data_IF_865963781583
#
_entry.id   IF_865963781583
#
_cell.length_a   1.000
_cell.length_b   1.000
_cell.length_c   1.000
_cell.angle_alpha   90.00
_cell.angle_beta   90.00
_cell.angle_gamma   90.00
#
_symmetry.space_group_name_H-M   'P 1'
#
loop_
_entity.id
_entity.type
_entity.pdbx_description
1 polymer ?
#
# COMPACT_ATOMS: atom_id res chain seq x y z
N UNK A 1 5.03 1.32 -3.19
CA UNK A 1 4.45 0.39 -3.50
C UNK A 1 3.26 0.48 -4.37
N UNK A 2 3.14 -0.24 -5.38
CA UNK A 2 1.77 -0.73 -6.21
C UNK A 2 2.61 0.58 -7.51
N UNK A 3 1.20 1.38 -7.43
CA UNK A 3 1.10 1.99 -8.82
C UNK A 3 2.61 3.02 -8.68
N UNK A 4 3.02 2.87 -9.69
CA UNK A 4 4.29 4.21 -9.85
C UNK A 4 3.76 5.59 -10.06
N UNK A 5 4.40 5.97 -9.01
CA UNK A 5 4.27 7.82 -9.88
C UNK A 5 2.96 8.18 -9.38
N UNK A 6 2.04 7.34 -8.76
CA UNK A 6 0.37 7.91 -8.75
C UNK A 6 0.53 9.08 -7.57
N UNK A 7 1.11 8.50 -6.59
CA UNK A 7 1.05 9.31 -5.15
C UNK A 7 1.76 11.13 -5.59
N UNK A 8 2.56 11.00 -6.28
CA UNK A 8 2.64 12.67 -6.80
C UNK A 8 2.14 13.06 -7.80
N UNK A 9 1.22 12.33 -8.85
CA UNK A 9 0.48 12.48 -9.60
C UNK A 9 -0.60 13.15 -9.13
N UNK A 10 -1.27 12.51 -7.79
CA UNK A 10 -2.06 12.81 -7.23
C UNK A 10 -1.89 14.08 -6.33
N UNK A 11 -0.61 14.32 -5.59
CA UNK A 11 -0.14 15.38 -5.13
C UNK A 11 0.09 16.91 -6.14
N UNK A 12 0.89 16.64 -7.52
CA UNK A 12 0.18 17.89 -8.35
C UNK A 12 -1.11 18.34 -9.26
N UNK A 13 -1.65 17.06 -9.37
CA UNK A 13 -3.06 17.18 -10.26
C UNK A 13 -4.20 17.24 -9.63
N UNK A 14 -4.55 16.50 -8.33
CA UNK A 14 -5.76 16.41 -7.59
C UNK A 14 -5.17 16.96 -5.95
N UNK A 15 -4.27 17.76 -5.25
CA UNK A 15 -3.74 18.04 -4.06
C UNK A 15 -5.18 17.69 -3.41
N UNK A 16 -6.37 18.60 -3.37
CA UNK A 16 -7.47 18.54 -2.38
C UNK A 16 -7.66 16.78 -2.07
N UNK A 17 -7.24 16.36 -2.39
CA UNK A 17 -7.60 14.95 -2.52
C UNK A 17 -6.72 14.11 -1.15
N UNK A 18 -5.51 14.83 -0.84
CA UNK A 18 -4.80 14.51 0.10
C UNK A 18 -4.37 15.70 1.38
N UNK A 19 -4.57 15.24 2.84
CA UNK A 19 -5.18 15.84 3.72
C UNK A 19 -3.80 14.87 4.69
N UNK A 20 -3.15 16.06 5.12
CA UNK A 20 -2.30 15.37 6.22
C UNK A 20 -2.56 15.86 7.60
N UNK A 21 -2.51 15.04 8.16
CA UNK A 21 -3.49 15.12 9.87
C UNK A 21 -2.99 14.49 10.84
N UNK A 22 -3.11 15.07 12.19
CA UNK A 22 -2.50 14.28 12.99
C UNK A 22 -3.33 12.62 13.44
N UNK A 23 -2.52 11.61 13.93
CA UNK A 23 -3.02 10.32 14.17
C UNK A 23 -4.53 10.34 15.46
N UNK A 24 -4.10 11.45 16.35
CA UNK A 24 -5.50 11.44 16.90
C UNK A 24 -6.86 11.99 16.30
N UNK A 25 -6.71 11.94 15.14
CA UNK A 25 -8.00 12.98 14.10
C UNK A 25 -9.24 11.72 13.79
N UNK A 26 -7.97 10.55 13.60
CA UNK A 26 -8.55 8.94 13.30
C UNK A 26 -9.61 8.12 14.62
N UNK A 27 -9.07 9.16 15.95
CA UNK A 27 -9.94 8.82 17.50
C UNK A 27 -11.33 7.98 16.84
N UNK A 28 -11.44 7.05 17.32
CA UNK A 28 -12.94 6.57 17.25
C UNK A 28 -13.14 5.37 15.60
N UNK A 29 -12.39 5.57 14.67
CA UNK A 29 -11.83 5.22 13.78
C UNK A 29 -11.66 3.86 14.09
N UNK A 30 -12.31 2.95 13.05
CA UNK A 30 -12.18 1.59 12.67
C UNK A 30 -11.22 1.86 11.25
N UNK A 31 -10.03 0.76 11.04
CA UNK A 31 -9.27 0.81 9.92
C UNK A 31 -8.59 -0.37 10.07
N UNK A 32 -8.56 -1.20 8.59
CA UNK A 32 -8.31 -2.06 7.71
C UNK A 32 -7.39 -1.94 7.65
N UNK A 33 -5.90 -2.86 8.23
CA UNK A 33 -4.79 -1.92 8.17
C UNK A 33 -4.15 -3.82 7.39
N UNK A 34 -3.24 -3.23 6.42
CA UNK A 34 -2.58 -4.28 5.70
C UNK A 34 -1.20 -4.94 6.56
N UNK A 35 -1.97 -6.22 6.72
CA UNK A 35 -0.56 -7.03 7.93
C UNK A 35 0.77 -7.00 7.05
N UNK A 36 0.67 -7.13 5.85
CA UNK A 36 1.95 -7.83 4.70
C UNK A 36 2.76 -6.38 5.07
N UNK A 37 1.99 -5.46 4.39
CA UNK A 37 3.03 -4.24 4.65
C UNK A 37 3.46 -3.87 5.79
N UNK A 38 2.85 -3.93 6.68
CA UNK A 38 3.20 -3.59 8.37
C UNK A 38 4.47 -4.37 8.58
N UNK A 39 4.42 -6.01 8.79
CA UNK A 39 5.17 -7.25 9.14
C UNK A 39 6.74 -6.41 8.36
N UNK A 40 6.56 -6.14 6.75
CA UNK A 40 7.58 -5.66 6.03
C UNK A 40 8.12 -4.68 6.53
N UNK A 41 7.50 -3.58 7.06
CA UNK A 41 8.33 -2.24 7.46
C UNK A 41 8.65 -2.65 8.42
N UNK A 42 8.49 -3.41 9.41
CA UNK A 42 8.88 -3.87 11.08
C UNK A 42 10.01 -4.57 10.93
N UNK A 43 10.15 -5.43 9.92
CA UNK A 43 11.77 -5.89 9.53
C UNK A 43 12.40 -5.57 9.17
N UNK A 44 12.10 -4.30 8.55
CA UNK A 44 13.21 -3.20 7.87
C UNK A 44 13.50 -2.20 8.71
N UNK A 45 12.78 -1.69 9.10
CA UNK A 45 13.03 -0.70 10.57
C UNK A 45 13.46 -0.98 11.65
N UNK A 46 13.23 -1.85 12.45
CA UNK A 46 13.13 -2.33 14.05
C UNK A 46 14.65 -3.03 13.68
N UNK A 47 15.93 -2.25 13.32
CA UNK A 47 17.26 -3.32 13.15
C UNK A 47 17.98 -2.46 13.95
N UNK A 48 19.21 -3.49 14.72
CA UNK A 48 20.52 -2.79 15.49
C UNK A 48 21.76 -3.38 14.76
N UNK A 49 22.57 -2.34 14.91
CA UNK A 49 23.73 -2.31 14.12
C UNK A 49 24.54 -0.89 15.05
N UNK A 50 26.08 -1.08 14.67
CA UNK A 50 26.85 -0.53 15.40
C UNK A 50 27.83 0.45 14.41
N UNK A 51 28.64 1.46 14.48
CA UNK A 51 29.11 2.33 13.23
C UNK A 51 30.00 1.22 12.70
N UNK A 52 30.58 -0.05 12.67
CA UNK A 52 31.33 -0.97 12.26
C UNK A 52 30.65 -1.98 11.79
N UNK A 53 29.07 -2.18 12.09
CA UNK A 53 28.44 -3.63 11.71
C UNK A 53 27.23 -3.05 10.76
N UNK A 54 27.29 -4.10 10.14
CA UNK A 54 25.58 -3.55 9.38
C UNK A 54 24.65 -4.16 10.38
N UNK A 55 23.51 -3.25 10.01
CA UNK A 55 22.22 -3.31 10.72
C UNK A 55 22.06 -4.43 9.98
N UNK A 56 21.13 -5.53 11.63
CA UNK A 56 20.64 -6.59 11.28
C UNK A 56 19.31 -6.60 12.32
N UNK A 57 18.14 -7.59 11.78
CA UNK A 57 17.01 -7.93 12.43
C UNK A 57 16.98 -7.68 13.96
N UNK A 58 16.48 -7.34 14.85
CA UNK A 58 16.37 -8.12 16.09
C UNK A 58 16.35 -9.37 16.42
N UNK A 59 16.79 -10.38 17.25
CA UNK A 59 16.74 -11.58 17.86
C UNK A 59 16.81 -11.78 19.08
N UNK A 60 15.91 -12.54 19.52
CA UNK A 60 16.13 -13.45 20.60
C UNK A 60 17.31 -14.31 21.08
N UNK A 61 17.02 -14.97 22.11
CA UNK A 61 18.59 -16.08 22.80
C UNK A 61 18.70 -17.01 22.05
N UNK A 62 17.48 -17.28 21.06
CA UNK A 62 17.56 -18.48 20.02
C UNK A 62 18.41 -18.35 19.23
N UNK A 63 18.71 -16.76 18.30
CA UNK A 63 19.02 -16.24 17.09
C UNK A 63 17.61 -15.95 16.68
N UNK A 64 17.00 -16.15 16.71
CA UNK A 64 14.94 -15.64 16.11
C UNK A 64 14.44 -14.51 15.59
N UNK A 65 14.45 -13.91 14.52
CA UNK A 65 13.54 -12.68 14.76
C UNK A 65 12.68 -12.19 15.57
N UNK A 66 12.57 -11.35 15.85
CA UNK A 66 11.76 -10.25 17.12
C UNK A 66 10.91 -9.31 16.74
N UNK A 67 12.24 -8.86 15.42
CA UNK A 67 11.50 -7.40 15.10
C UNK A 67 10.28 -7.33 14.63
N UNK A 68 9.45 -8.37 13.92
CA UNK A 68 8.05 -8.28 13.61
C UNK A 68 6.88 -8.07 14.70
N UNK A 69 7.60 -8.83 15.72
CA UNK A 69 7.00 -9.08 16.69
C UNK A 69 6.87 -7.72 17.91
N UNK A 70 7.55 -6.78 17.44
CA UNK A 70 7.44 -6.14 18.96
C UNK A 70 6.87 -4.80 18.09
N UNK A 71 7.05 -4.46 16.40
CA UNK A 71 7.19 -3.52 15.89
C UNK A 71 5.39 -3.29 15.88
N UNK A 72 4.90 -4.57 15.24
CA UNK A 72 3.76 -5.00 15.20
C UNK A 72 2.68 -5.10 16.93
N UNK A 73 3.10 -4.92 18.03
CA UNK A 73 2.65 -5.12 19.42
C UNK A 73 2.71 -3.59 19.86
N UNK A 74 4.05 -2.88 19.61
CA UNK A 74 4.18 -1.47 20.05
C UNK A 74 3.60 -0.41 18.87
N UNK A 75 2.70 -0.82 17.95
CA UNK A 75 2.39 -0.07 16.55
C UNK A 75 0.48 0.14 17.14
N UNK A 76 0.24 -1.50 17.74
CA UNK A 76 -1.35 -1.78 18.05
C UNK A 76 -1.50 -1.33 19.25
N UNK A 77 -0.85 -0.87 19.79
CA UNK A 77 -0.96 -0.35 21.67
C UNK A 77 -0.89 1.00 20.89
N UNK A 78 -0.37 1.59 20.15
CA UNK A 78 -0.41 2.95 20.09
C UNK A 78 -1.68 3.09 19.23
N UNK A 79 -2.22 2.66 18.44
CA UNK A 79 -3.09 2.87 17.63
C UNK A 79 -4.58 2.51 18.63
N UNK A 80 -4.80 1.71 19.66
CA UNK A 80 -5.66 1.65 20.37
C UNK A 80 -5.49 2.48 21.83
N UNK A 81 -4.42 3.32 22.11
CA UNK A 81 -4.16 4.15 22.88
C UNK A 81 -4.55 5.45 22.67
N UNK A 82 -4.68 6.01 21.24
CA UNK A 82 -5.43 6.59 20.43
C UNK A 82 -6.54 6.98 19.94
N UNK A 83 -7.42 5.65 20.41
CA UNK A 83 -8.64 5.21 20.40
C UNK A 83 -8.98 5.11 18.81
N UNK A 84 -7.90 4.15 18.03
CA UNK A 84 -8.21 3.55 16.96
C UNK A 84 -8.57 2.33 17.18
N UNK A 85 -9.61 1.72 16.20
CA UNK A 85 -9.84 0.52 16.43
C UNK A 85 -8.93 -0.28 14.80
N UNK A 86 -8.18 -0.60 15.15
CA UNK A 86 -7.40 -1.25 13.62
C UNK A 86 -7.78 -2.92 14.02
N UNK A 87 -8.07 -3.14 12.61
CA UNK A 87 -8.43 -4.66 11.89
C UNK A 87 -7.09 -5.04 11.19
N UNK A 88 -6.10 -5.84 11.27
CA UNK A 88 -5.37 -6.34 10.62
C UNK A 88 -5.91 -7.13 9.50
N UNK A 89 -5.09 -7.17 8.23
CA UNK A 89 -5.75 -8.03 7.05
C UNK A 89 -5.02 -8.78 6.48
N UNK A 90 -4.14 -10.21 6.27
CA UNK A 90 -3.31 -10.62 5.94
C UNK A 90 -3.52 -11.55 4.97
N UNK A 91 -2.71 -11.28 3.65
CA UNK A 91 -3.16 -11.35 2.24
C UNK A 91 -3.35 -13.28 2.38
N UNK A 92 -3.54 -13.76 1.35
CA UNK A 92 -4.12 -15.15 1.02
C UNK A 92 -3.39 -15.79 0.20
N UNK A 93 -4.14 -16.48 -0.96
CA UNK A 93 -3.35 -16.92 -2.05
C UNK A 93 -3.27 -15.82 -2.98
N UNK A 94 -1.58 -15.47 -3.38
CA UNK A 94 -1.47 -14.85 -4.67
C UNK A 94 -2.10 -15.14 -6.22
N UNK A 95 -2.43 -13.80 -6.85
CA UNK A 95 -3.33 -13.86 -8.29
C UNK A 95 -2.47 -14.78 -8.86
N UNK A 96 -2.72 -15.79 -9.92
CA UNK A 96 -2.00 -16.25 -11.31
C UNK A 96 -1.32 -14.94 -12.02
N UNK A 97 -2.40 -13.86 -12.15
CA UNK A 97 -1.99 -12.69 -13.01
C UNK A 97 -0.28 -12.29 -12.62
N UNK A 98 -0.36 -12.02 -11.18
CA UNK A 98 0.74 -11.46 -10.06
C UNK A 98 2.11 -12.77 -10.03
N UNK A 99 2.18 -13.69 -10.91
CA UNK A 99 3.09 -14.90 -11.21
C UNK A 99 4.69 -13.82 -11.58
N UNK A 100 4.19 -13.51 -12.76
CA UNK A 100 4.97 -12.15 -13.33
C UNK A 100 6.14 -11.28 -12.73
N UNK A 101 5.56 -11.02 -11.70
CA UNK A 101 5.85 -10.17 -10.97
C UNK A 101 6.54 -10.28 -9.99
N UNK A 102 6.27 -11.28 -9.09
CA UNK A 102 6.64 -12.91 -8.23
C UNK A 102 7.93 -12.94 -8.84
N UNK A 103 7.82 -13.65 -9.91
CA UNK A 103 9.46 -13.64 -10.86
C UNK A 103 10.31 -12.83 -10.41
N UNK A 104 10.17 -11.79 -10.87
CA UNK A 104 10.77 -10.86 -11.19
C UNK A 104 11.51 -10.33 -9.51
N UNK A 105 10.66 -9.80 -8.62
CA UNK A 105 11.07 -10.04 -7.40
C UNK A 105 11.91 -11.29 -6.41
N UNK A 106 11.69 -12.43 -6.95
CA UNK A 106 13.07 -13.67 -7.21
C UNK A 106 14.11 -13.37 -7.17
N UNK A 107 14.36 -12.91 -8.50
CA UNK A 107 15.53 -13.09 -9.49
C UNK A 107 16.26 -11.41 -8.86
N UNK A 108 15.58 -10.26 -8.84
CA UNK A 108 16.21 -9.30 -7.98
C UNK A 108 16.85 -10.09 -6.50
N UNK A 109 16.26 -10.60 -5.66
CA UNK A 109 16.67 -11.23 -4.21
C UNK A 109 17.40 -12.45 -4.63
N UNK A 110 17.77 -12.99 -5.31
CA UNK A 110 18.81 -13.27 -5.83
C UNK A 110 20.31 -12.65 -6.11
N UNK A 111 19.97 -11.76 -7.03
CA UNK A 111 21.03 -10.88 -7.48
C UNK A 111 21.34 -9.90 -6.37
N UNK A 112 20.65 -9.81 -5.58
CA UNK A 112 21.35 -8.91 -4.25
C UNK A 112 21.88 -9.87 -2.66
N UNK A 113 21.34 -11.19 -3.24
CA UNK A 113 22.17 -12.24 -2.24
C UNK A 113 23.63 -12.20 -2.45
N UNK A 114 23.75 -12.38 -4.41
CA UNK A 114 25.14 -12.21 -4.58
C UNK A 114 25.78 -11.10 -4.37
N UNK A 115 25.12 -10.18 -4.35
CA UNK A 115 25.57 -8.52 -4.39
C UNK A 115 26.24 -8.59 -2.59
N UNK A 116 25.37 -9.34 -1.86
CA UNK A 116 25.84 -8.76 -0.36
C UNK A 116 26.56 -10.22 0.37
N UNK A 117 27.06 -11.13 -0.18
CA UNK A 117 28.29 -11.66 -0.11
C UNK A 117 29.36 -11.40 -0.61
N UNK A 118 29.40 -10.32 -2.07
CA UNK A 118 30.54 -9.99 -2.30
C UNK A 118 31.11 -9.07 -1.50
N UNK A 119 29.55 -7.87 -1.01
CA UNK A 119 30.52 -7.30 0.16
C UNK A 119 30.57 -7.29 1.38
N UNK A 120 30.09 -8.65 2.04
CA UNK A 120 31.08 -8.95 3.12
C UNK A 120 32.37 -9.51 2.82
N UNK A 121 32.47 -10.01 2.28
CA UNK A 121 33.91 -10.24 1.75
C UNK A 121 35.13 -9.32 1.49
N UNK A 122 34.07 -8.24 0.99
CA UNK A 122 35.03 -6.92 0.22
C UNK A 122 34.92 -6.11 1.97
N UNK A 123 34.09 -6.23 3.10
CA UNK A 123 34.20 -5.75 3.76
C UNK A 123 33.75 -4.07 3.94
N UNK A 124 32.31 -3.98 2.91
CA UNK A 124 32.03 -2.51 3.14
C UNK A 124 30.51 -2.64 3.58
N UNK A 125 29.90 -2.28 4.79
CA UNK A 125 29.27 -2.04 5.78
C UNK A 125 27.82 -1.21 5.00
N UNK A 126 28.12 -0.52 4.29
CA UNK A 126 27.17 0.70 3.65
C UNK A 126 26.53 -0.54 2.42
N UNK A 127 27.29 -1.10 1.63
CA UNK A 127 26.96 -1.98 0.67
C UNK A 127 25.68 -3.63 1.35
N UNK A 128 26.64 -4.07 2.42
CA UNK A 128 25.97 -5.26 3.38
C UNK A 128 24.44 -4.95 3.72
N UNK A 129 24.46 -3.30 4.30
CA UNK A 129 23.07 -3.27 5.03
C UNK A 129 22.03 -2.70 3.59
N UNK A 130 22.72 -1.93 2.55
CA UNK A 130 21.56 -1.72 1.57
C UNK A 130 21.29 -3.32 0.81
N UNK A 131 22.00 -4.03 0.60
CA UNK A 131 21.45 -5.26 -0.15
C UNK A 131 20.82 -6.23 1.31
N UNK A 132 21.07 -6.36 2.56
CA UNK A 132 20.60 -7.08 3.50
C UNK A 132 19.16 -6.59 3.45
N UNK A 133 19.04 -5.14 3.41
CA UNK A 133 17.51 -4.69 3.40
C UNK A 133 16.56 -5.23 1.97
N UNK A 134 16.93 -5.45 0.96
CA UNK A 134 16.92 -5.91 -0.49
C UNK A 134 15.50 -7.15 0.18
N UNK A 135 17.00 -8.34 0.90
CA UNK A 135 16.81 -9.84 0.98
C UNK A 135 15.49 -9.98 2.09
N UNK A 136 15.24 -9.01 2.95
CA UNK A 136 14.09 -9.11 4.04
C UNK A 136 12.57 -9.60 3.25
N UNK A 137 12.23 -10.39 4.04
CA UNK A 137 10.41 -10.81 3.75
C UNK A 137 10.07 -11.70 4.64
N UNK A 138 8.60 -11.01 4.97
CA UNK A 138 7.70 -11.57 5.81
C UNK A 138 7.74 -13.22 5.37
N UNK A 139 7.81 -14.39 6.15
CA UNK A 139 7.91 -15.65 5.94
C UNK A 139 6.56 -15.64 6.61
N UNK A 140 6.46 -17.25 6.50
CA UNK A 140 5.11 -18.27 7.53
C UNK A 140 5.07 -18.02 8.50
N UNK A 141 6.10 -17.79 9.03
CA UNK A 141 6.40 -17.97 10.58
C UNK A 141 6.20 -16.54 11.24
N UNK A 142 6.71 -15.65 10.50
CA UNK A 142 6.36 -13.72 11.00
C UNK A 142 5.05 -13.79 10.71
N UNK A 143 4.65 -14.44 10.18
CA UNK A 143 2.94 -14.26 10.04
C UNK A 143 2.01 -14.65 10.52
N UNK A 144 2.36 -16.31 11.02
CA UNK A 144 1.56 -16.90 12.37
C UNK A 144 1.91 -16.15 13.33
N UNK A 145 3.08 -15.60 13.53
CA UNK A 145 3.43 -14.76 15.50
C UNK A 145 2.72 -13.45 15.37
N UNK A 146 2.56 -12.79 14.06
CA UNK A 146 1.72 -11.98 14.27
C UNK A 146 0.26 -11.84 14.33
N UNK A 147 -0.27 -13.15 13.88
CA UNK A 147 -1.69 -13.31 13.99
C UNK A 147 -1.95 -13.94 15.28
N UNK A 148 -1.03 -14.47 16.24
CA UNK A 148 -0.96 -14.76 17.51
C UNK A 148 -1.34 -13.95 18.29
N UNK A 149 -0.09 -12.99 18.29
CA UNK A 149 -0.33 -11.49 19.10
C UNK A 149 -1.70 -10.96 18.96
N UNK A 150 -2.03 -10.81 17.65
CA UNK A 150 -2.87 -10.11 17.59
C UNK A 150 -4.05 -10.27 17.72
N UNK A 151 -4.43 -11.66 17.97
CA UNK A 151 -5.73 -12.24 18.48
C UNK A 151 -5.29 -12.50 20.19
N UNK A 152 -4.47 -12.40 20.99
CA UNK A 152 -4.10 -12.43 22.12
C UNK A 152 -4.31 -10.88 22.39
N UNK A 153 -4.13 -9.51 21.37
CA UNK A 153 -4.81 -8.80 22.02
C UNK A 153 -5.63 -8.35 21.86
N UNK A 154 -6.75 -9.22 21.27
CA UNK A 154 -8.36 -9.35 21.21
C UNK A 154 -8.32 -8.06 19.87
N UNK A 155 -7.17 -8.31 18.63
CA UNK A 155 -7.82 -7.30 17.73
C UNK A 155 -8.04 -8.54 16.65
N UNK A 156 -9.17 -7.68 16.17
CA UNK A 156 -9.24 -8.34 14.58
C UNK A 156 -8.56 -9.03 13.82
N UNK A 157 -8.27 -10.28 13.02
CA UNK A 157 -7.68 -10.81 12.00
C UNK A 157 -8.37 -11.34 11.07
N UNK A 158 -8.29 -10.85 10.13
CA UNK A 158 -9.18 -11.19 8.96
C UNK A 158 -8.03 -12.01 7.81
N UNK A 159 -8.24 -12.82 7.38
CA UNK A 159 -7.55 -14.01 5.82
C UNK A 159 -8.32 -13.71 4.66
N UNK A 160 -7.60 -12.58 3.92
CA UNK A 160 -7.88 -12.35 2.79
C UNK A 160 -7.83 -13.60 1.75
N UNK A 161 -8.90 -13.69 1.13
CA UNK A 161 -9.05 -14.90 -0.13
C UNK A 161 -7.78 -14.81 -1.00
N UNK A 162 -7.33 -13.27 -1.32
CA UNK A 162 -6.24 -13.08 -2.15
C UNK A 162 -5.64 -11.90 -1.80
N UNK A 163 -5.55 -10.61 -1.96
CA UNK A 163 -5.02 -9.85 -1.51
C UNK A 163 -5.14 -8.61 -0.67
N UNK A 164 -4.27 -8.42 0.47
CA UNK A 164 -4.80 -7.79 1.72
C UNK A 164 -5.22 -6.50 1.76
N UNK A 165 -5.11 -5.87 0.83
CA UNK A 165 -5.14 -4.20 -0.28
C UNK A 165 -6.55 -4.62 -0.84
N UNK A 166 -7.03 -5.60 -1.58
CA UNK A 166 -8.38 -5.67 -1.88
C UNK A 166 -9.28 -6.09 -0.92
N UNK A 167 -8.78 -6.84 -0.04
CA UNK A 167 -9.77 -6.82 1.37
C UNK A 167 -10.22 -5.99 2.54
N UNK A 168 -9.56 -5.26 2.06
CA UNK A 168 -9.11 -3.72 3.23
C UNK A 168 -10.29 -2.80 2.54
N UNK A 169 -10.05 -2.61 1.09
CA UNK A 169 -10.79 -1.41 0.30
C UNK A 169 -12.02 -2.32 -0.09
N UNK A 170 -12.67 -3.33 -0.28
CA UNK A 170 -13.89 -4.46 -0.06
C UNK A 170 -14.80 -3.96 1.44
N UNK A 171 -14.13 -4.12 2.60
CA UNK A 171 -14.76 -3.89 3.58
C UNK A 171 -14.87 -1.99 4.25
N UNK A 172 -13.98 -0.95 3.44
CA UNK A 172 -14.19 0.47 3.77
C UNK A 172 -15.49 0.33 2.58
N UNK A 173 -15.52 0.08 1.56
CA UNK A 173 -16.68 0.12 0.33
C UNK A 173 -18.15 0.05 0.99
N UNK A 174 -18.00 -1.20 1.80
CA UNK A 174 -19.34 -1.50 2.54
C UNK A 174 -19.05 -0.84 3.96
N UNK A 175 -18.51 0.06 4.31
CA UNK A 175 -18.70 0.38 5.78
C UNK A 175 -18.74 0.40 6.63
N UNK A 176 -17.63 -1.01 6.38
CA UNK A 176 -17.38 -1.78 8.02
C UNK A 176 -16.46 -1.28 8.74
N UNK A 177 -15.38 -0.63 7.64
CA UNK A 177 -14.56 0.09 8.34
C UNK A 177 -14.40 1.25 8.00
N UNK A 178 -13.53 2.63 8.24
CA UNK A 178 -13.74 4.30 7.90
C UNK A 178 -12.79 4.03 6.67
N UNK A 179 -11.78 3.59 6.46
CA UNK A 179 -10.61 3.60 6.09
C UNK A 179 -9.56 2.80 5.73
N UNK A 180 -8.98 2.10 4.82
CA UNK A 180 -7.61 1.23 4.38
C UNK A 180 -6.44 2.25 4.53
N UNK A 181 -5.52 0.99 5.71
CA UNK A 181 -3.99 1.57 6.09
C UNK A 181 -3.59 0.56 5.36
N UNK A 182 -2.70 1.35 4.24
CA UNK A 182 -1.23 0.79 3.64
C UNK A 182 -0.72 2.04 3.17
N UNK A 183 0.55 1.56 2.62
CA UNK A 183 1.62 2.60 1.86
C UNK A 183 1.21 2.15 0.64
N UNK A 184 0.62 1.18 -0.13
CA UNK A 184 0.34 0.63 -1.50
C UNK A 184 -0.56 1.17 -2.05
N UNK A 185 -0.62 2.17 -3.12
CA UNK A 185 -1.74 2.74 -3.51
C UNK A 185 -2.75 2.30 -4.61
N UNK A 186 -2.23 0.45 -4.91
CA UNK A 186 -3.41 -0.15 -5.38
C UNK A 186 -4.62 0.01 -4.72
N UNK A 187 -4.43 0.37 -3.64
CA UNK A 187 -5.67 0.20 -2.26
C UNK A 187 -7.01 1.28 -3.40
N UNK A 188 -6.04 2.04 -3.73
CA UNK A 188 -7.35 3.33 -4.61
C UNK A 188 -7.70 2.84 -6.37
N UNK A 189 -7.54 1.86 -6.53
CA UNK A 189 -8.04 1.15 -7.49
C UNK A 189 -8.80 -0.02 -7.71
N UNK A 190 -8.79 -0.59 -5.83
CA UNK A 190 -9.80 -1.28 -5.52
C UNK A 190 -10.84 -0.58 -5.36
N UNK A 191 -11.12 0.59 -5.76
CA UNK A 191 -12.24 1.68 -4.70
C UNK A 191 -12.36 2.39 -3.34
N UNK A 192 -11.16 2.40 -2.48
CA UNK A 192 -11.02 2.12 -1.06
C UNK A 192 -11.85 3.75 -1.01
N UNK A 193 -13.08 4.11 0.03
CA UNK A 193 -13.32 5.45 -0.50
C UNK A 193 -12.15 6.35 0.52
N UNK A 194 -11.44 5.56 1.53
CA UNK A 194 -10.38 6.55 2.12
C UNK A 194 -9.38 5.53 2.60
N UNK A 195 -7.89 6.04 1.71
CA UNK A 195 -6.66 5.17 2.38
C UNK A 195 -6.16 6.50 3.31
N UNK A 196 -5.47 5.66 4.12
CA UNK A 196 -4.52 6.48 5.44
C UNK A 196 -3.38 5.29 4.78
N UNK A 197 -2.15 6.38 4.91
CA UNK A 197 -0.79 6.33 4.52
C UNK A 197 -0.19 7.25 5.50
N UNK A 198 1.55 6.79 5.43
CA UNK A 198 2.20 7.25 6.89
C UNK A 198 1.77 6.79 8.29
N UNK A 199 1.43 5.63 8.76
CA UNK A 199 1.12 4.78 9.86
C UNK A 199 2.22 4.11 10.05
N UNK A 200 3.34 4.19 10.01
CA UNK A 200 4.68 4.12 10.02
C UNK A 200 5.57 5.73 11.20
N UNK A 201 5.42 5.67 12.65
CA UNK A 201 6.37 6.98 13.26
C UNK A 201 7.85 6.61 14.16
N UNK A 202 8.07 7.28 13.46
CA UNK A 202 9.83 7.58 14.26
C UNK A 202 9.69 8.25 15.37
N UNK A 203 8.89 9.03 15.42
CA UNK A 203 8.91 9.94 16.42
C UNK A 203 7.38 10.09 16.97
N UNK A 204 7.12 9.67 18.20
CA UNK A 204 5.87 9.89 18.98
C UNK A 204 4.97 11.12 19.03
N UNK A 205 5.98 11.89 19.18
CA UNK A 205 5.30 13.37 19.63
C UNK A 205 4.91 14.11 18.38
N UNK A 206 5.50 13.46 17.08
CA UNK A 206 4.90 14.53 15.85
C UNK A 206 4.07 13.45 14.67
N UNK A 207 3.11 12.17 15.33
CA UNK A 207 2.42 11.09 14.46
C UNK A 207 1.55 11.81 13.40
N UNK A 208 1.98 12.49 12.41
CA UNK A 208 0.73 12.71 11.60
C UNK A 208 0.94 11.34 10.07
N UNK A 209 -0.21 11.73 9.72
CA UNK A 209 -0.84 10.65 9.17
C UNK A 209 -1.42 11.39 7.44
N UNK A 210 -1.43 10.44 6.40
CA UNK A 210 -1.75 10.95 5.08
C UNK A 210 -3.22 9.96 4.59
N UNK A 211 -3.94 11.34 4.78
CA UNK A 211 -5.29 10.77 4.32
C UNK A 211 -5.59 11.38 2.98
N UNK A 212 -6.07 9.98 1.97
CA UNK A 212 -6.50 10.21 0.28
C UNK A 212 -7.79 9.82 0.38
N UNK A 213 -8.87 10.66 0.08
CA UNK A 213 -9.68 10.88 -0.22
C UNK A 213 -10.17 9.97 -1.71
N UNK A 214 -10.61 8.69 -1.89
CA UNK A 214 -10.86 8.21 -4.09
C UNK A 214 -11.59 9.44 -4.25
N UNK A 215 -12.93 9.71 -3.65
CA UNK A 215 -13.86 10.65 -4.92
C UNK A 215 -13.35 12.00 -5.49
N UNK A 216 -12.24 12.18 -4.59
CA UNK A 216 -11.48 13.55 -4.65
C UNK A 216 -10.67 13.22 -5.12
N UNK A 217 -9.77 12.38 -5.56
CA UNK A 217 -8.69 11.63 -6.34
C UNK A 217 -9.50 11.82 -7.90
N UNK A 218 -10.64 11.44 -8.28
CA UNK A 218 -11.03 11.27 -9.31
C UNK A 218 -12.01 12.57 -9.81
N UNK A 219 -12.23 13.61 -9.09
CA UNK A 219 -12.53 14.68 -9.42
C UNK A 219 -11.35 15.78 -9.66
N UNK A 220 -10.56 15.68 -9.06
CA UNK A 220 -9.66 16.36 -9.29
C UNK A 220 -8.63 15.97 -10.28
N UNK A 221 -8.93 14.85 -10.77
CA UNK A 221 -8.02 14.21 -12.52
C UNK A 221 -9.21 14.46 -12.98
N UNK A 222 -10.13 14.76 -12.91
CA UNK A 222 -11.48 14.71 -14.34
C UNK A 222 -11.80 13.05 -14.81
N UNK A 223 -11.32 12.24 -13.98
CA UNK A 223 -11.65 10.41 -14.83
C UNK A 223 -12.72 10.09 -14.21
N UNK A 224 -13.45 9.24 -15.00
CA UNK A 224 -14.34 7.97 -13.98
C UNK A 224 -13.52 7.02 -13.30
N UNK A 225 -14.17 5.77 -12.93
CA UNK A 225 -13.29 4.99 -12.36
C UNK A 225 -12.02 3.90 -12.95
N UNK A 226 -12.92 3.80 -14.86
CA UNK A 226 -12.53 2.54 -15.46
C UNK A 226 -10.86 3.46 -15.95
N UNK A 227 -11.39 4.96 -16.11
CA UNK A 227 -10.41 5.53 -16.91
C UNK A 227 -9.30 5.92 -15.81
N UNK A 228 -9.83 5.92 -14.55
CA UNK A 228 -8.20 5.78 -13.41
C UNK A 228 -8.08 4.29 -13.40
N UNK A 229 -8.65 3.06 -13.29
CA UNK A 229 -7.84 2.00 -13.87
C UNK A 229 -7.25 1.53 -14.67
N UNK A 230 -7.43 2.48 -15.98
CA UNK A 230 -6.39 2.57 -17.22
C UNK A 230 -5.48 3.37 -16.84
N UNK A 231 -5.50 4.34 -15.93
CA UNK A 231 -4.36 5.23 -16.27
C UNK A 231 -3.23 4.29 -14.97
N UNK A 232 -4.10 3.80 -14.25
CA UNK A 232 -2.87 2.88 -13.42
C UNK A 232 -2.01 1.80 -13.80
N UNK A 233 -2.80 0.88 -14.95
CA UNK A 233 -2.11 0.25 -15.56
C UNK A 233 -1.20 0.72 -16.79
N UNK A 234 -1.68 2.41 -16.99
CA UNK A 234 -0.20 2.84 -18.07
C UNK A 234 1.07 3.14 -16.89
N UNK A 235 0.34 3.86 -15.87
CA UNK A 235 1.62 4.08 -15.24
C UNK A 235 2.58 2.37 -14.32
N UNK A 236 1.71 1.78 -14.61
CA UNK A 236 2.41 0.32 -13.86
C UNK A 236 1.76 -0.36 -12.42
N UNK A 237 1.48 -1.62 -12.58
CA UNK A 237 1.17 -2.33 -11.29
C UNK A 237 1.59 -3.40 -11.83
N UNK A 238 1.39 -4.12 -10.21
CA UNK A 238 1.78 -5.41 -9.74
C UNK A 238 1.91 -7.02 -10.82
N UNK A 239 0.60 -6.59 -11.75
CA UNK A 239 -0.21 -6.85 -12.70
C UNK A 239 0.14 -7.29 -14.21
N UNK A 240 0.95 -6.05 -14.55
CA UNK A 240 1.09 -6.04 -15.99
C UNK A 240 2.41 -5.22 -16.01
N UNK A 241 3.54 -5.36 -17.29
CA UNK A 241 4.25 -4.40 -17.83
C UNK A 241 3.40 -3.15 -18.18
N UNK A 242 3.75 -1.93 -17.95
CA UNK A 242 3.87 -0.63 -18.52
C UNK A 242 4.47 -0.02 -19.77
N UNK A 243 3.55 0.38 -20.28
CA UNK A 243 4.29 0.68 -21.75
C UNK A 243 5.25 1.46 -21.59
N UNK A 244 6.69 1.34 -21.81
CA UNK A 244 8.25 2.03 -22.03
C UNK A 244 7.95 3.66 -22.62
N UNK A 245 8.45 4.57 -21.75
CA UNK A 245 8.17 5.58 -22.28
C UNK A 245 7.01 6.35 -22.13
N UNK A 246 6.00 5.87 -21.44
CA UNK A 246 5.03 6.70 -20.72
C UNK A 246 5.05 6.81 -19.25
N UNK A 247 5.67 8.25 -18.64
CA UNK A 247 5.31 8.60 -17.25
C UNK A 247 3.82 8.97 -17.26
N UNK A 248 3.60 9.52 -15.75
CA UNK A 248 2.60 9.80 -15.44
C UNK A 248 1.93 11.12 -15.82
N UNK A 249 2.54 11.85 -16.16
CA UNK A 249 2.34 13.16 -16.64
C UNK A 249 1.27 12.96 -18.52
N UNK A 250 2.04 12.05 -19.00
CA UNK A 250 1.80 11.59 -20.44
C UNK A 250 0.98 10.60 -20.35
N UNK A 251 0.96 9.44 -18.76
CA UNK A 251 -0.14 8.51 -19.18
C UNK A 251 -1.65 9.32 -18.94
N UNK A 252 -1.36 10.30 -18.16
CA UNK A 252 -2.95 11.33 -17.79
C UNK A 252 -3.63 11.87 -19.03
N UNK A 253 -2.67 12.35 -19.42
CA UNK A 253 -2.86 13.01 -20.92
C UNK A 253 -3.67 12.26 -21.89
N UNK A 254 -3.12 10.98 -22.21
CA UNK A 254 -3.14 10.07 -23.29
C UNK A 254 -4.95 9.72 -22.76
N UNK A 255 -5.30 9.46 -21.65
CA UNK A 255 -6.65 8.66 -20.66
C UNK A 255 -7.33 10.14 -21.27
N UNK A 256 -7.35 10.88 -20.68
CA UNK A 256 -7.83 12.18 -21.29
C UNK A 256 -8.45 12.59 -22.36
N UNK A 257 -7.25 12.39 -23.27
CA UNK A 257 -7.72 12.90 -24.49
C UNK A 257 -8.66 12.02 -25.34
N UNK A 258 -8.10 10.40 -25.33
CA UNK A 258 -8.23 9.12 -25.43
C UNK A 258 -9.61 8.31 -25.18
N UNK A 259 -10.07 8.46 -23.19
CA UNK A 259 -10.72 7.50 -22.64
C UNK A 259 -10.19 6.20 -22.62
N UNK A 260 -10.14 4.99 -22.98
CA UNK A 260 -9.29 3.90 -22.54
C UNK A 260 -7.40 3.53 -23.49
N UNK A 261 -7.46 2.60 -23.18
CA UNK A 261 -6.50 2.17 -23.39
C UNK A 261 -6.07 1.44 -25.12
N UNK A 262 -7.43 0.75 -25.33
CA UNK A 262 -7.47 0.27 -26.58
C UNK A 262 -7.11 1.44 -27.42
N UNK A 263 -8.19 2.78 -27.33
CA UNK A 263 -8.08 3.84 -28.44
C UNK A 263 -6.86 4.32 -28.30
N UNK A 264 -5.66 4.28 -27.05
CA UNK A 264 -4.37 4.93 -27.00
C UNK A 264 -3.63 4.19 -27.81
N UNK A 265 -3.84 2.47 -27.78
CA UNK A 265 -3.07 1.73 -28.70
C UNK A 265 -3.23 1.88 -30.09
N UNK A 266 -4.66 2.02 -30.52
CA UNK A 266 -4.97 2.60 -31.79
C UNK A 266 -4.25 3.75 -32.23
N UNK A 267 -4.54 4.89 -31.81
CA UNK A 267 -4.65 6.10 -32.49
C UNK A 267 -3.14 7.04 -31.28
N UNK A 268 -2.84 7.16 -29.95
CA UNK A 268 -2.79 7.52 -29.52
C UNK A 268 -0.87 7.85 -29.12
N UNK A 269 -0.77 6.39 -29.49
CA UNK A 269 0.84 6.51 -29.54
C UNK A 269 1.40 6.92 -30.68
N UNK A 270 0.89 6.92 -31.77
CA UNK A 270 1.70 7.41 -33.01
C UNK A 270 1.61 9.13 -33.33
N UNK A 271 1.08 9.92 -32.77
CA UNK A 271 0.81 11.50 -33.12
C UNK A 271 2.00 11.96 -32.57
N UNK A 272 3.28 11.72 -31.83
CA UNK A 272 4.37 12.24 -31.60
C UNK A 272 5.78 11.88 -32.56
N UNK A 273 5.82 11.93 -33.50
CA UNK A 273 7.07 11.42 -34.50
C UNK A 273 8.62 11.76 -33.75
N UNK A 274 8.55 11.81 -32.55
CA UNK A 274 9.83 12.24 -31.65
C UNK A 274 10.37 11.45 -30.10
N UNK A 275 9.24 10.21 -30.04
CA UNK A 275 9.09 9.19 -28.60
C UNK A 275 8.94 7.93 -29.22
N UNK A 276 9.66 7.02 -29.09
CA UNK A 276 9.70 5.82 -29.65
C UNK A 276 9.18 5.28 -27.97
N UNK A 277 7.45 4.89 -28.48
CA UNK A 277 7.05 3.98 -27.30
C UNK A 277 7.16 2.37 -27.54
N UNK A 278 7.06 1.59 -26.40
CA UNK A 278 7.32 0.63 -26.17
C UNK A 278 6.62 -0.24 -25.55
N UNK A 279 5.87 -0.21 -26.55
CA UNK A 279 4.11 -1.47 -25.99
C UNK A 279 4.82 -3.06 -25.40
N UNK A 280 4.73 -3.34 -24.11
CA UNK A 280 4.78 -4.79 -23.97
C UNK A 280 4.21 -5.77 -25.21
N UNK A 281 5.02 -6.91 -25.29
CA UNK A 281 4.45 -7.83 -26.31
C UNK A 281 2.96 -8.31 -26.00
N UNK A 282 2.90 -8.79 -24.54
CA UNK A 282 1.49 -9.26 -23.87
C UNK A 282 0.50 -8.06 -24.06
N UNK A 283 0.43 -6.90 -24.34
CA UNK A 283 -0.14 -6.34 -24.55
C UNK A 283 -1.44 -6.16 -26.10
N UNK A 284 -0.66 -6.96 -26.89
CA UNK A 284 -0.83 -6.77 -28.39
C UNK A 284 -1.61 -8.69 -28.64
N UNK A 285 -2.72 -8.87 -28.75
CA UNK A 285 -3.13 -10.40 -28.90
C UNK A 285 -2.21 -10.61 -30.18
N UNK A 286 -1.36 -11.99 -30.20
CA UNK A 286 -0.60 -12.13 -31.20
C UNK A 286 -1.94 -12.37 -32.66
N UNK A 287 -1.19 -11.59 -33.52
CA UNK A 287 -1.71 -11.88 -34.92
C UNK A 287 -1.45 -13.45 -35.45
N UNK A 288 -2.20 -14.18 -35.27
CA UNK A 288 -1.48 -15.69 -35.82
C UNK A 288 -0.55 -15.04 -37.47
N UNK A 289 0.28 -15.50 -37.19
CA UNK A 289 0.94 -15.90 -38.26
C UNK A 289 0.06 -15.87 -39.52
N UNK A 290 0.04 -15.16 -40.77
CA UNK A 290 -0.61 -15.43 -41.74
C UNK A 290 0.55 -15.79 -42.90
N UNK A 291 0.85 -17.21 -42.56
CA UNK A 291 1.31 -18.28 -43.34
C UNK A 291 1.28 -19.40 -42.76
N UNK A 292 0.19 -20.28 -42.86
CA UNK A 292 0.41 -21.65 -43.55
C UNK A 292 -1.36 -22.31 -43.64
N UNK A 293 -0.86 -22.62 -45.16
CA UNK A 293 -1.67 -23.17 -45.89
C UNK A 293 -2.57 -23.81 -45.18
N UNK A 294 -4.26 -23.35 -46.32
CA UNK A 294 -5.67 -24.45 -46.35
C UNK A 294 -5.39 -25.40 -45.63
N UNK A 295 -5.96 -25.95 -44.82
CA UNK A 295 -6.71 -27.53 -44.58
C UNK A 295 -8.34 -27.03 -43.84
N UNK A 296 -9.10 -27.09 -44.58
CA UNK A 296 -10.27 -27.30 -44.11
C UNK A 296 -10.28 -28.09 -43.09
N UNK A 297 -10.58 -28.37 -41.72
CA UNK A 297 -11.93 -29.06 -40.79
C UNK A 297 -12.17 -28.42 -39.66
N UNK A 298 -13.57 -28.69 -39.19
CA UNK A 298 -14.31 -28.42 -38.29
C UNK A 298 -13.61 -28.37 -36.71
N UNK A 299 -13.93 -27.25 -36.07
CA UNK A 299 -14.23 -27.58 -34.61
C UNK A 299 -14.61 -26.42 -34.13
N UNK A 300 -15.93 -26.19 -33.45
CA UNK A 300 -16.47 -25.64 -32.74
C UNK A 300 -15.55 -25.47 -30.88
N UNK A 301 -14.46 -24.48 -30.93
CA UNK A 301 -12.93 -23.94 -30.35
C UNK A 301 -13.62 -23.12 -30.02
N UNK A 302 -13.88 -22.33 -28.62
CA UNK A 302 -13.91 -21.11 -28.03
C UNK A 302 -12.79 -20.18 -28.69
N UNK A 303 -13.02 -19.33 -29.07
CA UNK A 303 -11.93 -18.11 -29.65
C UNK A 303 -10.71 -17.99 -28.52
N UNK A 304 -9.21 -18.98 -28.61
CA UNK A 304 -8.27 -19.19 -27.73
C UNK A 304 -7.28 -18.60 -27.84
N UNK A 305 -7.65 -17.17 -28.63
CA UNK A 305 -6.87 -15.63 -28.53
C UNK A 305 -6.78 -15.16 -27.09
N UNK A 306 -5.33 -15.00 -26.78
CA UNK A 306 -4.35 -14.96 -25.57
C UNK A 306 -4.83 -13.65 -25.26
N UNK A 307 -6.02 -13.08 -24.17
CA UNK A 307 -6.54 -12.06 -23.50
C UNK A 307 -5.23 -11.58 -23.29
N UNK A 308 -5.21 -9.65 -23.63
CA UNK A 308 -3.90 -8.87 -23.63
C UNK A 308 -4.18 -9.16 -21.79
N UNK A 309 -2.61 -8.65 -21.47
CA UNK A 309 -2.41 -8.46 -20.23
C UNK A 309 -3.23 -7.08 -19.43
N UNK A 310 -3.17 -6.37 -20.14
CA UNK A 310 -3.89 -5.16 -19.28
C UNK A 310 -5.31 -5.21 -18.71
N UNK A 311 -5.88 -6.17 -20.26
CA UNK A 311 -7.70 -6.05 -19.93
C UNK A 311 -7.87 -7.51 -18.98
N UNK A 312 -6.55 -8.79 -18.14
CA UNK A 312 -6.64 -9.33 -17.61
C UNK A 312 -6.45 -8.38 -15.97
N UNK A 313 -5.76 -7.58 -16.15
CA UNK A 313 -5.39 -6.64 -15.09
C UNK A 313 -6.47 -5.62 -14.73
N UNK A 314 -7.18 -5.09 -15.33
CA UNK A 314 -8.21 -4.27 -15.26
C UNK A 314 -9.49 -5.05 -15.06
N UNK A 315 -9.72 -6.55 -15.26
CA UNK A 315 -10.82 -7.13 -14.71
C UNK A 315 -10.39 -7.79 -13.10
N UNK A 316 -9.02 -7.93 -13.48
CA UNK A 316 -8.70 -7.91 -11.84
C UNK A 316 -9.10 -6.71 -10.91
N UNK A 317 -8.77 -5.53 -11.20
CA UNK A 317 -9.23 -4.44 -9.99
C UNK A 317 -10.45 -4.73 -9.96
N UNK A 318 -11.38 -4.82 -11.13
CA UNK A 318 -12.76 -4.41 -10.93
C UNK A 318 -13.68 -5.81 -10.25
N UNK A 319 -12.51 -7.04 -10.29
CA UNK A 319 -13.99 -8.15 -10.26
C UNK A 319 -12.54 -9.18 -9.49
N UNK A 320 -12.08 -8.41 -8.18
CA UNK A 320 -11.35 -9.44 -6.97
C UNK A 320 -12.06 -10.22 -5.97
N UNK A 321 -11.32 -11.60 -5.86
CA UNK A 321 -11.59 -12.51 -4.69
C UNK A 321 -11.86 -11.69 -3.19
N UNK A 322 -12.60 -11.43 -2.61
CA UNK A 322 -12.45 -10.59 -1.30
C UNK A 322 -14.32 -11.39 -0.28
N UNK A 323 -13.72 -11.26 0.74
CA UNK A 323 -15.18 -11.77 1.91
C UNK A 323 -15.73 -10.58 1.95
N UNK A 324 -16.76 -11.04 1.96
CA UNK A 324 -18.24 -10.32 2.10
C UNK A 324 -17.95 -9.96 3.72
N UNK A 325 -18.90 -8.16 3.90
CA UNK A 325 -18.97 -7.77 5.18
C UNK A 325 -19.51 -8.84 6.29
N UNK A 326 -20.29 -9.63 5.75
CA UNK A 326 -21.20 -9.97 6.90
C UNK A 326 -20.52 -11.53 6.80
N UNK A 327 -19.85 -11.64 6.16
CA UNK A 327 -18.80 -13.15 6.20
C UNK A 327 -17.54 -12.49 7.36
N UNK A 328 -17.00 -11.47 7.69
CA UNK A 328 -15.96 -10.77 8.14
C UNK A 328 -16.62 -10.07 9.84
N UNK A 329 -16.23 -10.99 10.74
CA UNK A 329 -16.12 -10.52 12.63
C UNK A 329 -15.30 -9.28 12.76
N UNK A 330 -15.62 -8.28 12.74
CA UNK A 330 -14.82 -7.05 13.20
C UNK A 330 -15.49 -7.13 14.85
N UNK A 331 -14.86 -7.54 15.44
CA UNK A 331 -15.09 -7.52 17.33
C UNK A 331 -13.36 -7.43 18.35
N UNK A 332 -13.26 -6.14 18.65
CA UNK A 332 -12.60 -5.89 19.03
C UNK A 332 -12.56 -6.54 21.20
N UNK A 333 -11.56 -7.43 21.39
CA UNK A 333 -12.11 -8.54 22.58
C UNK A 333 -11.21 -7.56 24.02
N UNK A 334 -11.23 -8.03 25.23
CA UNK A 334 -10.30 -7.71 26.00
C UNK A 334 -9.20 -8.60 25.67
N UNK A 335 -7.82 -8.18 25.79
CA UNK A 335 -6.84 -9.04 26.07
C UNK A 335 -6.55 -9.95 26.76
N UNK A 336 -6.03 -11.15 26.26
CA UNK A 336 -5.42 -12.08 27.04
C UNK A 336 -4.30 -12.10 27.80
N UNK A 337 -4.30 -11.51 29.09
CA UNK A 337 -3.07 -10.51 29.22
C UNK A 337 -1.81 -11.59 30.20
N UNK A 338 -2.48 -12.95 30.61
CA UNK A 338 -1.79 -14.27 31.16
C UNK A 338 -1.10 -14.82 29.79
N UNK A 339 -1.69 -14.69 28.64
CA UNK A 339 -1.25 -16.00 27.32
C UNK A 339 -0.74 -14.74 26.93
N UNK A 340 -0.73 -13.62 26.36
CA UNK A 340 0.00 -12.58 25.87
C UNK A 340 1.50 -12.71 26.61
N UNK A 341 1.46 -12.64 27.94
CA UNK A 341 2.55 -12.42 28.83
C UNK A 341 3.87 -13.51 28.60
N UNK A 342 2.63 -14.64 28.13
CA UNK A 342 3.69 -16.16 28.41
C UNK A 342 4.29 -16.21 26.62
N UNK A 343 3.40 -15.71 25.95
CA UNK A 343 3.70 -15.73 24.26
C UNK A 343 4.92 -14.66 24.30
N UNK A 344 5.11 -13.46 24.49
CA UNK A 344 6.18 -12.42 24.50
C UNK A 344 7.47 -12.56 25.59
N UNK A 345 7.24 -13.44 26.64
CA UNK A 345 8.42 -13.21 27.84
C UNK A 345 8.73 -14.91 27.18
N UNK A 346 7.90 -16.14 27.61
CA UNK A 346 8.43 -17.79 27.67
C UNK A 346 9.03 -18.11 26.10
N UNK A 347 7.75 -17.34 25.54
CA UNK A 347 8.30 -17.82 23.79
C UNK A 347 8.97 -17.18 22.88
N UNK A 348 9.45 -15.79 22.50
CA UNK A 348 10.13 -14.76 22.47
C UNK A 348 11.12 -13.95 23.17
N UNK A 349 11.28 -14.32 24.81
CA UNK A 349 12.67 -13.68 25.16
C UNK A 349 12.44 -12.13 25.15
N UNK A 350 11.39 -11.56 25.23
CA UNK A 350 11.42 -10.06 25.81
C UNK A 350 11.27 -9.93 27.38
N UNK A 351 11.37 -8.75 27.60
CA UNK A 351 11.98 -8.27 28.89
C UNK A 351 10.79 -8.25 29.54
N UNK A 352 10.26 -9.08 30.85
CA UNK A 352 9.01 -9.47 31.37
C UNK A 352 8.46 -7.79 31.92
N UNK A 353 9.18 -7.02 32.54
CA UNK A 353 8.97 -5.55 33.20
C UNK A 353 8.33 -4.57 31.87
N UNK A 354 8.57 -4.63 31.22
CA UNK A 354 8.74 -3.99 29.66
C UNK A 354 7.22 -4.53 29.03
N UNK A 355 7.15 -5.98 29.07
CA UNK A 355 6.14 -6.38 28.25
C UNK A 355 4.68 -6.11 29.65
N UNK A 356 4.70 -6.45 30.75
CA UNK A 356 4.20 -5.92 31.94
C UNK A 356 3.52 -4.71 32.04
N UNK A 357 3.89 -3.72 31.80
CA UNK A 357 4.11 -2.48 31.36
C UNK A 357 3.07 -1.83 30.12
N UNK A 358 3.41 -2.80 29.17
CA UNK A 358 2.56 -2.77 28.02
C UNK A 358 1.22 -3.37 28.18
N UNK A 359 1.18 -4.56 28.72
CA UNK A 359 0.11 -5.22 28.56
C UNK A 359 -0.96 -4.17 29.67
N UNK A 360 -0.28 -3.20 30.96
CA UNK A 360 -1.53 -2.64 31.56
C UNK A 360 -2.10 -1.61 30.73
N UNK A 361 -1.26 -0.56 29.73
CA UNK A 361 -1.29 0.27 28.73
C UNK A 361 -2.27 -0.15 27.77
N UNK A 362 -2.65 -1.39 27.37
CA UNK A 362 -3.26 -2.52 26.30
C UNK A 362 -5.03 -2.29 27.28
N UNK A 363 -4.70 -2.77 28.53
CA UNK A 363 -5.91 -2.95 29.19
C UNK A 363 -7.25 -1.67 29.07
N UNK A 364 -5.78 -0.50 29.84
CA UNK A 364 -6.08 0.54 30.01
C UNK A 364 -7.00 1.33 28.86
N UNK A 365 -6.28 1.20 27.54
CA UNK A 365 -7.02 1.37 26.00
C UNK A 365 -8.16 0.63 26.32
N UNK A 366 -8.06 -0.53 26.29
CA UNK A 366 -9.44 -0.95 25.89
C UNK A 366 -10.25 -0.84 27.12
N UNK A 367 -10.72 -0.50 27.76
CA UNK A 367 -11.39 0.09 28.64
C UNK A 367 -12.14 1.36 28.73
N UNK A 368 -10.74 2.23 27.77
CA UNK A 368 -11.41 3.26 27.69
C UNK A 368 -12.21 3.48 26.42
N UNK A 369 -11.79 2.80 25.09
CA UNK A 369 -12.19 2.56 24.15
C UNK A 369 -13.77 2.07 24.44
N UNK A 370 -14.14 0.90 25.34
CA UNK A 370 -15.32 0.13 25.74
C UNK A 370 -16.86 1.58 25.54
N UNK A 371 -16.28 2.75 26.14
CA UNK A 371 -17.67 3.80 25.97
C UNK A 371 -17.78 4.53 24.76
N UNK A 372 -18.94 4.00 24.16
CA UNK A 372 -19.55 4.65 23.22
C UNK A 372 -19.41 6.15 23.48
N UNK A 373 -18.11 6.99 22.87
CA UNK A 373 -18.16 8.85 22.63
C UNK A 373 -18.39 8.77 20.96
N UNK A 374 -19.53 9.13 21.15
CA UNK A 374 -20.40 9.66 19.65
C UNK A 374 -19.42 10.85 18.90
N UNK A 375 -19.01 10.60 17.98
CA UNK A 375 -18.03 11.75 16.93
C UNK A 375 -19.02 13.14 16.65
N UNK A 376 -18.77 14.30 17.14
CA UNK A 376 -19.38 15.42 16.43
C UNK A 376 -20.04 15.52 15.34
N UNK A 377 -19.10 14.58 14.43
CA UNK A 377 -19.02 14.36 12.96
C UNK A 377 -20.43 13.73 12.29
N UNK A 378 -21.19 12.51 12.81
CA UNK A 378 -22.01 11.82 13.14
C UNK A 378 -23.20 12.62 13.26
N UNK A 379 -23.07 13.92 14.03
CA UNK A 379 -24.55 14.83 14.02
C UNK A 379 -24.78 15.81 13.24
N UNK A 380 -23.19 16.52 12.57
CA UNK A 380 -23.18 17.65 12.27
C UNK A 380 -22.59 16.90 10.34
N UNK A 381 -23.43 17.42 9.61
CA UNK A 381 -23.24 17.40 8.15
C UNK A 381 -22.64 18.82 7.52
N UNK A 382 -21.25 18.59 7.62
CA UNK A 382 -20.72 20.03 7.10
C UNK A 382 -20.82 20.48 5.78
N UNK A 383 -21.44 21.44 5.99
CA UNK A 383 -21.74 22.46 4.28
C UNK A 383 -20.51 23.22 4.46
N UNK A 384 -19.67 22.44 3.16
CA UNK A 384 -18.78 23.65 2.71
C UNK A 384 -18.94 24.37 2.13
N UNK A 385 -18.22 25.65 2.92
CA UNK A 385 -18.10 26.89 2.54
C UNK A 385 -17.48 27.37 1.33
N UNK A 386 -18.68 27.60 -0.22
CA UNK A 386 -17.76 28.05 -1.11
C UNK A 386 -16.55 29.17 -0.90
N UNK A 387 -17.00 30.11 -0.20
CA UNK A 387 -15.96 31.10 0.27
C UNK A 387 -15.12 30.54 0.86
N UNK A 388 -14.01 29.50 1.85
CA UNK A 388 -13.66 29.68 2.29
C UNK A 388 -12.24 28.14 1.11
N UNK A 389 -13.19 27.99 0.23
CA UNK A 389 -12.47 27.04 -1.13
C UNK A 389 -11.75 27.81 -1.91
N UNK A 390 -12.50 29.05 -2.38
CA UNK A 390 -11.65 30.22 -3.00
C UNK A 390 -10.70 30.61 -2.74
N UNK A 391 -10.83 31.40 -1.10
CA UNK A 391 -9.52 31.72 -0.05
C UNK A 391 -8.53 30.78 -0.09
N UNK A 392 -8.62 29.38 -0.41
CA UNK A 392 -7.40 27.68 0.16
C UNK A 392 -7.12 27.93 -1.39
N UNK A 393 -7.47 28.29 -2.40
CA UNK A 393 -7.04 28.34 -3.95
C UNK A 393 -6.30 29.84 -3.63
N UNK A 394 -6.43 30.53 -3.94
CA UNK A 394 -5.65 31.77 -3.56
C UNK A 394 -4.53 31.87 -2.54
N UNK A 395 -4.67 31.01 -1.38
CA UNK A 395 -3.14 30.90 -0.74
C UNK A 395 -2.27 29.65 -1.29
N UNK A 396 -2.55 29.00 -2.30
CA UNK A 396 -2.07 27.99 -2.75
C UNK A 396 -1.21 28.46 -3.71
N UNK A 397 -1.76 29.48 -4.45
CA UNK A 397 -1.16 30.28 -5.86
C UNK A 397 -0.16 31.41 -5.63
N UNK A 398 -0.28 31.57 -3.58
CA UNK A 398 0.58 32.55 -3.67
C UNK A 398 1.65 32.34 -2.90
N UNK A 399 1.57 31.13 -2.68
CA UNK A 399 2.92 29.82 -2.14
C UNK A 399 3.61 29.18 -3.17
N UNK A 400 2.77 28.96 -4.30
CA UNK A 400 3.28 28.60 -5.46
C UNK A 400 4.55 29.65 -6.40
N UNK A 401 3.82 31.01 -6.64
CA UNK A 401 4.12 32.14 -6.93
C UNK A 401 5.24 32.70 -6.36
N UNK A 402 5.47 32.40 -5.16
CA UNK A 402 6.80 32.63 -3.73
C UNK A 402 7.47 31.68 -3.85
N UNK A 403 7.53 30.58 -4.09
CA UNK A 403 8.57 29.36 -4.08
C UNK A 403 8.60 29.48 -5.95
N UNK A 404 8.51 29.69 -6.66
CA UNK A 404 8.92 29.97 -7.99
C UNK A 404 9.80 31.18 -8.25
N UNK A 405 9.82 32.68 -7.22
CA UNK A 405 10.48 33.86 -7.51
C UNK A 405 11.71 33.41 -6.92
N UNK A 406 11.89 32.37 -5.99
CA UNK A 406 13.36 31.72 -4.96
C UNK A 406 13.89 31.17 -5.86
N UNK A 407 13.78 30.17 -6.75
CA UNK A 407 14.43 29.30 -7.75
C UNK A 407 14.88 29.85 -9.11
N UNK A 408 14.50 31.39 -9.30
CA UNK A 408 14.99 32.06 -10.54
C UNK A 408 15.94 33.26 -10.07
N UNK A 409 16.13 33.74 -8.78
CA UNK A 409 17.02 34.63 -8.26
C UNK A 409 18.29 34.03 -7.61
N UNK A 410 18.55 32.60 -8.01
CA UNK A 410 19.50 32.27 -7.92
C UNK A 410 21.20 32.12 -8.73
N UNK A 411 20.97 32.50 -10.10
CA UNK A 411 22.01 32.54 -11.25
C UNK A 411 22.67 33.41 -11.88
N UNK A 412 22.95 34.53 -11.05
CA UNK A 412 23.45 35.44 -11.36
C UNK A 412 24.64 36.22 -10.89
N UNK A 413 25.57 35.58 -10.39
CA UNK A 413 27.46 36.38 -10.28
C UNK A 413 28.21 34.91 -9.59
N UNK A 414 29.06 35.29 -10.65
CA UNK A 414 30.35 34.48 -10.61
C UNK A 414 30.60 33.07 -11.44
#
# INVERSE_FOLDING_TARGET
MGIKGLAKLLSDEAPDCIREEELKSLHGRKIAIDASMAIYQFLIAVRSGGPNHAATMLTNADGETTSHIQGMFNRTIRFLTEGIKPAYVFDGKPPQIKSGELQKRREKREKAQAELKKASEEGNVEEQDKHSKRLVRAGHKENEDCKELLRLMGVPVILAPCEAEAQAAALCVEGQVYATGTEDMDALTFKTPVLVRKMTFANASKATVQTMKYAKALEGLGLNHDQFVDLCILLGCDYCDSIKGVGPKTALKLIREHGNIETILEKGLNTSGKKKYEVPANWTPNKKKEDATDDEDNDDSEDNTPIPAYVEARKFFNHHEVLKGNEVELKWKAPQSEELKKFLVDTHCFNPERVQASIEKLEKAHKQNGKPQSRMDSFFTVKVNPVSAAKRKKKIETEKASKKKKTTGGRKKK
#
